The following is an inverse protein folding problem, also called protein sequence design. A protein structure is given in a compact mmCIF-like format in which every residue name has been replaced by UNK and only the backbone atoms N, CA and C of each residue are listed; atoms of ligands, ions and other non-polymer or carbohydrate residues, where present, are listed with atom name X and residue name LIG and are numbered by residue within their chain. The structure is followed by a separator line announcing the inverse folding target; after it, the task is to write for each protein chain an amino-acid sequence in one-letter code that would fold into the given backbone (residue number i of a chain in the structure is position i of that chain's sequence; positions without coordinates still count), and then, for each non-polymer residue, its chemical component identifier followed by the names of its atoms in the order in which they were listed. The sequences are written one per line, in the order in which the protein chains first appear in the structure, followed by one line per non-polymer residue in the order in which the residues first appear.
data_IF_321399966199
#
_entry.id   IF_321399966199
#
_cell.length_a   1.000
_cell.length_b   1.000
_cell.length_c   1.000
_cell.angle_alpha   90.00
_cell.angle_beta   90.00
_cell.angle_gamma   90.00
#
_symmetry.space_group_name_H-M   'P 1'
#
loop_
_entity.id
_entity.type
_entity.pdbx_description
1 polymer ?
#
# COMPACT_ATOMS: atom_id res chain seq x y z
N UNK A 1 43.45 24.72 -6.04
CA UNK A 1 42.92 24.00 -6.70
C UNK A 1 42.58 22.31 -6.98
N UNK A 2 41.74 22.02 -5.34
CA UNK A 2 41.28 20.72 -5.28
C UNK A 2 40.16 19.82 -6.16
N UNK A 3 40.69 19.01 -6.78
CA UNK A 3 39.89 18.61 -7.68
C UNK A 3 39.21 17.22 -7.01
N UNK A 4 38.09 17.35 -6.14
CA UNK A 4 37.48 16.20 -6.29
C UNK A 4 37.22 15.07 -6.97
N UNK A 5 37.83 14.11 -6.46
CA UNK A 5 37.81 12.91 -7.47
C UNK A 5 36.19 11.70 -7.32
N UNK A 6 35.51 11.59 -8.72
CA UNK A 6 34.05 11.07 -8.87
C UNK A 6 34.33 9.39 -8.79
N UNK A 7 33.05 8.89 -7.36
CA UNK A 7 33.33 7.58 -6.78
C UNK A 7 33.70 6.91 -8.19
N UNK A 8 33.38 6.82 -9.14
CA UNK A 8 34.25 5.85 -10.41
C UNK A 8 35.58 6.22 -10.60
N UNK A 9 36.30 6.97 -10.10
CA UNK A 9 37.66 6.95 -10.23
C UNK A 9 38.25 6.02 -9.40
N UNK A 10 37.94 5.97 -8.15
CA UNK A 10 37.92 5.12 -6.87
C UNK A 10 38.66 4.09 -6.90
N UNK A 11 37.92 3.19 -7.87
CA UNK A 11 37.99 1.47 -8.28
C UNK A 11 38.56 1.12 -8.49
N UNK A 12 39.44 1.91 -9.68
CA UNK A 12 40.57 1.38 -10.71
C UNK A 12 41.97 1.17 -10.34
N UNK A 13 42.57 1.67 -8.80
CA UNK A 13 43.45 2.01 -8.36
C UNK A 13 43.73 1.02 -7.04
N UNK A 14 43.46 -0.15 -7.39
CA UNK A 14 44.06 -1.36 -5.90
C UNK A 14 43.76 -2.52 -7.04
N UNK A 15 44.32 -2.80 -7.56
CA UNK A 15 45.41 -3.98 -7.86
C UNK A 15 46.49 -4.23 -8.96
N UNK A 16 46.92 -4.90 -7.64
CA UNK A 16 48.54 -5.57 -7.54
C UNK A 16 48.60 -6.18 -6.07
N UNK A 17 48.74 -7.24 -5.99
CA UNK A 17 49.59 -7.93 -5.03
C UNK A 17 49.02 -8.05 -3.33
N UNK A 18 48.48 -9.13 -3.26
CA UNK A 18 48.73 -9.88 -2.43
C UNK A 18 48.09 -11.48 -1.92
N UNK A 19 49.33 -12.70 -1.94
CA UNK A 19 48.31 -13.98 -1.78
C UNK A 19 47.82 -14.42 -0.80
N UNK A 20 46.44 -15.11 -0.96
CA UNK A 20 46.09 -16.05 -0.17
C UNK A 20 45.73 -15.51 1.67
N UNK A 21 44.59 -15.45 1.65
CA UNK A 21 43.65 -16.00 2.49
C UNK A 21 42.27 -16.52 2.04
N UNK A 22 41.89 -17.75 1.81
CA UNK A 22 40.45 -17.59 1.51
C UNK A 22 39.65 -17.60 2.95
N UNK A 23 39.33 -16.68 3.59
CA UNK A 23 38.24 -16.03 4.05
C UNK A 23 36.74 -16.80 3.11
N UNK A 24 36.09 -18.00 3.77
CA UNK A 24 35.19 -18.64 3.40
C UNK A 24 33.67 -17.28 3.40
N UNK A 25 33.77 -16.09 2.56
CA UNK A 25 32.82 -15.59 2.17
C UNK A 25 31.50 -16.84 2.11
N UNK A 26 30.67 -16.82 3.44
CA UNK A 26 29.35 -17.35 3.38
C UNK A 26 28.58 -16.62 2.55
N UNK A 27 28.56 -16.81 1.23
CA UNK A 27 27.18 -16.28 0.13
C UNK A 27 26.23 -17.06 0.89
N UNK A 28 26.02 -15.92 2.23
CA UNK A 28 24.15 -16.23 2.44
C UNK A 28 23.58 -16.03 1.18
N UNK A 29 22.94 -16.83 0.69
CA UNK A 29 21.84 -17.10 -0.14
C UNK A 29 20.90 -16.26 -0.17
N UNK A 30 20.79 -14.92 -0.30
CA UNK A 30 19.25 -14.29 0.10
C UNK A 30 18.09 -14.91 -0.52
N UNK A 31 17.19 -15.39 -0.02
CA UNK A 31 16.44 -16.38 -0.67
C UNK A 31 15.23 -15.39 -1.22
N UNK A 32 15.30 -15.10 -2.67
CA UNK A 32 14.51 -14.53 -3.28
C UNK A 32 12.64 -14.34 -2.29
N UNK A 33 12.33 -13.65 -2.28
CA UNK A 33 11.15 -13.32 -1.55
C UNK A 33 10.24 -13.68 -3.13
N UNK A 34 9.23 -14.91 -2.91
CA UNK A 34 8.21 -15.46 -3.93
C UNK A 34 6.77 -14.53 -3.43
N UNK A 35 6.21 -14.63 -2.54
CA UNK A 35 5.54 -14.26 -1.89
C UNK A 35 5.25 -12.52 -1.22
N UNK A 36 4.68 -11.70 -2.05
CA UNK A 36 4.05 -10.58 -1.65
C UNK A 36 2.84 -10.60 -0.64
N UNK A 37 2.88 -9.94 0.01
CA UNK A 37 1.48 -9.55 1.36
C UNK A 37 1.12 -7.98 1.69
N UNK A 38 0.48 -7.01 0.86
CA UNK A 38 0.07 -5.65 0.96
C UNK A 38 -1.77 -6.14 1.95
N UNK A 39 -1.58 -6.02 3.08
CA UNK A 39 -3.16 -5.56 3.73
C UNK A 39 -3.25 -4.04 3.33
N UNK A 40 -4.30 -3.76 2.55
CA UNK A 40 -4.59 -2.33 2.62
C UNK A 40 -5.69 -1.84 3.12
N UNK A 41 -5.17 -0.78 3.78
CA UNK A 41 -6.67 0.12 4.98
C UNK A 41 -7.43 1.30 4.14
N UNK A 42 -8.29 1.16 3.83
CA UNK A 42 -8.99 1.97 3.20
C UNK A 42 -9.69 2.97 3.86
N UNK A 43 -10.54 3.83 3.58
CA UNK A 43 -11.49 5.38 4.35
C UNK A 43 -10.30 5.89 5.43
N UNK A 44 -9.57 5.49 6.03
CA UNK A 44 -8.54 6.80 7.29
C UNK A 44 -9.24 7.12 8.04
N UNK A 45 -9.78 5.73 8.96
CA UNK A 45 -10.62 5.94 10.38
C UNK A 45 -9.19 6.52 11.68
N UNK A 46 -9.32 7.15 11.92
CA UNK A 46 -8.10 8.26 12.95
C UNK A 46 -7.52 6.95 13.81
N UNK A 47 -8.60 6.39 14.71
CA UNK A 47 -7.95 5.45 15.88
C UNK A 47 -7.30 4.14 15.45
N UNK A 48 -8.08 3.66 14.21
CA UNK A 48 -7.36 2.49 13.42
C UNK A 48 -5.95 2.82 12.53
N UNK A 49 -5.72 3.95 12.08
CA UNK A 49 -4.89 4.16 11.01
C UNK A 49 -3.70 4.51 12.29
N UNK A 50 -3.63 4.93 12.94
CA UNK A 50 -2.40 5.59 14.10
C UNK A 50 -1.83 3.68 14.68
N UNK A 51 -3.39 2.83 15.29
CA UNK A 51 -2.72 1.68 15.64
C UNK A 51 -2.15 0.65 14.79
N UNK A 52 -3.04 0.26 13.31
CA UNK A 52 -2.19 0.45 12.58
C UNK A 52 -0.69 0.23 12.14
N UNK A 53 -0.29 1.53 11.73
CA UNK A 53 1.09 2.21 12.08
C UNK A 53 1.65 1.70 13.14
N UNK A 54 1.59 1.62 14.41
CA UNK A 54 1.82 1.32 15.82
C UNK A 54 2.73 -0.69 15.32
N UNK A 55 1.26 -1.03 15.23
CA UNK A 55 1.51 -2.54 14.99
C UNK A 55 2.78 -2.72 14.54
N UNK A 56 2.91 -2.37 12.59
CA UNK A 56 3.36 -2.32 11.85
C UNK A 56 4.70 -2.45 12.00
N UNK A 57 5.28 -1.17 13.13
CA UNK A 57 6.52 -0.37 13.06
C UNK A 57 7.03 -1.45 13.97
N UNK A 58 6.35 -2.34 15.05
CA UNK A 58 6.99 -3.16 15.72
C UNK A 58 7.92 -4.45 14.93
N UNK A 59 7.26 -4.89 13.90
CA UNK A 59 8.18 -5.49 12.58
C UNK A 59 9.43 -4.49 12.09
N UNK A 60 9.31 -3.00 11.33
CA UNK A 60 10.27 -2.82 10.98
C UNK A 60 9.01 -2.95 9.79
N UNK A 61 8.29 -2.76 9.88
CA UNK A 61 7.81 -2.97 8.01
C UNK A 61 6.70 -1.52 8.08
N UNK A 62 5.98 -0.98 6.70
CA UNK A 62 5.15 0.18 6.86
C UNK A 62 3.71 -0.51 5.88
N UNK A 63 2.92 0.55 6.96
CA UNK A 63 1.44 0.08 6.47
C UNK A 63 0.76 0.88 5.69
N UNK A 64 -0.28 0.74 4.18
CA UNK A 64 -0.68 0.93 3.52
C UNK A 64 -1.76 1.48 3.99
N UNK A 65 -1.92 2.82 3.80
CA UNK A 65 -3.57 3.46 4.67
C UNK A 65 -3.95 4.48 2.98
N UNK A 66 -5.33 4.28 2.76
CA UNK A 66 -5.40 5.03 1.54
C UNK A 66 -6.78 5.57 2.15
N UNK A 67 -6.90 6.76 1.85
CA UNK A 67 -7.37 7.95 2.94
C UNK A 67 -8.49 8.85 1.46
N UNK A 68 -9.34 9.34 2.15
CA UNK A 68 -10.68 10.27 1.47
C UNK A 68 -10.29 11.56 1.14
N UNK A 69 -10.05 11.95 0.54
CA UNK A 69 -9.81 13.19 0.54
C UNK A 69 -10.24 14.23 0.84
N UNK A 70 -11.27 14.48 0.87
CA UNK A 70 -12.58 15.42 1.34
C UNK A 70 -13.26 15.16 2.65
N UNK A 71 -12.76 13.92 3.29
CA UNK A 71 -13.37 13.59 4.34
C UNK A 71 -12.95 14.82 5.54
N UNK A 72 -12.14 14.99 5.57
CA UNK A 72 -11.56 16.22 6.82
C UNK A 72 -12.06 17.28 6.61
N UNK A 73 -12.46 17.68 5.37
CA UNK A 73 -13.23 19.15 5.24
C UNK A 73 -14.61 18.95 5.10
N UNK A 74 -15.28 18.40 5.26
CA UNK A 74 -16.63 18.29 5.08
C UNK A 74 -17.21 16.86 6.12
N UNK A 75 -17.95 17.55 7.09
CA UNK A 75 -18.64 16.65 7.90
C UNK A 75 -19.82 16.13 7.40
N UNK A 76 -19.81 16.50 6.18
CA UNK A 76 -20.58 15.24 4.99
C UNK A 76 -20.81 13.97 5.64
N UNK A 77 -22.29 13.55 6.21
CA UNK A 77 -22.39 12.10 6.25
C UNK A 77 -21.97 11.48 5.33
N UNK A 78 -21.01 10.69 4.57
CA UNK A 78 -20.71 9.45 3.92
C UNK A 78 -22.47 8.46 3.81
N UNK A 79 -22.69 8.28 2.71
CA UNK A 79 -23.98 7.68 2.44
C UNK A 79 -24.40 5.80 3.48
N UNK A 80 -23.31 5.63 4.17
CA UNK A 80 -23.96 4.46 4.81
C UNK A 80 -23.35 4.42 6.43
N UNK A 81 -23.36 3.92 7.19
CA UNK A 81 -23.14 3.92 9.11
C UNK A 81 -21.68 3.16 9.23
N UNK A 82 -20.98 2.54 8.26
CA UNK A 82 -19.56 2.51 8.18
C UNK A 82 -18.90 3.33 8.22
N UNK A 83 -19.11 5.00 7.95
CA UNK A 83 -18.33 6.42 7.78
C UNK A 83 -18.71 6.77 9.05
N UNK A 84 -19.32 6.37 10.00
CA UNK A 84 -19.57 7.59 11.10
C UNK A 84 -18.48 7.78 12.53
N UNK A 85 -17.25 7.05 12.19
CA UNK A 85 -16.02 7.12 12.81
C UNK A 85 -15.43 8.14 12.43
N UNK A 86 -14.30 8.64 13.66
CA UNK A 86 -13.78 9.58 13.29
C UNK A 86 -12.60 9.29 12.10
N UNK A 87 -11.85 9.77 10.90
CA UNK A 87 -11.64 10.04 10.52
C UNK A 87 -10.02 10.75 10.70
N UNK A 88 -8.68 10.77 10.49
CA UNK A 88 -7.51 11.54 10.55
C UNK A 88 -7.65 12.38 9.44
N UNK A 89 -6.55 13.60 9.85
CA UNK A 89 -6.37 14.57 8.79
C UNK A 89 -4.98 14.61 8.18
N UNK A 90 -4.85 15.36 7.30
CA UNK A 90 -3.52 15.65 6.78
C UNK A 90 -2.61 16.01 7.45
N UNK A 91 -2.67 16.46 8.55
CA UNK A 91 -1.44 16.84 9.97
C UNK A 91 -1.28 15.20 10.38
N UNK A 92 -2.15 14.18 10.73
CA UNK A 92 -1.90 12.50 11.08
C UNK A 92 -1.09 12.15 9.93
N UNK A 93 -1.71 12.45 8.70
CA UNK A 93 -1.29 12.01 7.54
C UNK A 93 0.36 12.01 6.87
N UNK A 94 0.19 13.32 7.31
CA UNK A 94 1.94 13.93 7.06
C UNK A 94 2.68 13.29 8.41
N UNK A 95 2.35 12.99 9.48
CA UNK A 95 3.01 12.68 10.58
C UNK A 95 3.31 10.93 10.08
N UNK A 96 2.12 10.11 9.88
CA UNK A 96 2.41 8.74 9.56
C UNK A 96 3.00 8.73 8.42
N UNK A 97 2.72 9.45 7.24
CA UNK A 97 3.87 9.47 5.97
C UNK A 97 5.66 9.54 6.51
N UNK A 98 5.75 10.64 7.58
CA UNK A 98 7.02 10.69 7.81
C UNK A 98 7.76 9.83 8.65
N UNK A 99 6.70 8.87 9.64
CA UNK A 99 7.08 7.52 10.20
C UNK A 99 8.07 6.39 8.91
N UNK A 100 7.26 6.49 7.27
CA UNK A 100 7.45 5.91 6.59
C UNK A 100 6.38 4.95 6.39
N UNK A 101 5.10 4.55 6.67
CA UNK A 101 3.96 4.60 5.94
C UNK A 101 3.81 5.29 4.52
N UNK A 102 2.61 4.22 4.09
CA UNK A 102 2.31 4.88 2.73
C UNK A 102 0.65 5.44 3.21
N UNK A 103 0.93 6.45 2.44
CA UNK A 103 -0.87 7.62 2.59
C UNK A 103 -0.84 7.97 1.35
N UNK A 104 -1.94 7.09 0.63
CA UNK A 104 -2.12 7.40 -1.22
C UNK A 104 -3.73 7.56 -1.02
N UNK A 105 -3.66 7.70 -2.04
CA UNK A 105 -5.96 8.45 -2.73
C UNK A 105 -6.82 7.39 -2.93
N UNK A 106 -7.92 7.48 -1.83
CA UNK A 106 -9.23 6.76 -1.91
C UNK A 106 -10.23 7.61 -2.24
N UNK A 107 -10.42 7.97 -3.51
CA UNK A 107 -11.06 8.70 -3.84
C UNK A 107 -11.42 10.49 -3.49
N UNK A 108 -12.06 11.27 -3.68
CA UNK A 108 -12.39 12.84 -3.61
C UNK A 108 -13.51 12.69 -2.26
N UNK A 109 -14.89 11.79 -2.33
CA UNK A 109 -15.78 11.32 -0.97
C UNK A 109 -16.67 10.22 -1.28
N UNK A 110 -15.64 9.15 -1.57
CA UNK A 110 -15.90 7.80 -1.57
C UNK A 110 -17.21 7.48 -2.26
N UNK A 111 -17.07 8.74 -3.67
CA UNK A 111 -18.38 7.91 -4.70
C UNK A 111 -17.86 6.53 -5.82
N UNK A 112 -19.28 5.78 -5.86
CA UNK A 112 -18.55 4.33 -7.04
C UNK A 112 -18.63 5.15 -8.31
N UNK A 113 -17.59 5.45 -8.95
CA UNK A 113 -17.15 5.79 -9.83
C UNK A 113 -18.14 5.29 -11.37
N UNK A 114 -18.06 3.82 -11.34
CA UNK A 114 -19.23 3.24 -12.34
C UNK A 114 -20.57 3.67 -12.46
N UNK A 115 -21.25 4.93 -11.24
CA UNK A 115 -22.86 4.95 -11.18
C UNK A 115 -22.63 6.38 -11.61
N UNK A 116 -21.65 7.35 -11.88
CA UNK A 116 -21.10 8.52 -12.50
C UNK A 116 -20.93 8.47 -13.77
N UNK A 117 -21.51 9.59 -14.58
CA UNK A 117 -20.57 10.36 -15.72
C UNK A 117 -19.32 10.10 -15.99
N UNK A 118 -18.61 9.94 -17.13
CA UNK A 118 -17.26 9.50 -17.16
C UNK A 118 -16.71 10.94 -16.46
N UNK A 119 -17.47 12.23 -17.04
CA UNK A 119 -16.68 13.45 -17.13
C UNK A 119 -16.43 13.83 -15.30
N UNK A 120 -17.62 13.36 -14.94
CA UNK A 120 -17.62 13.88 -13.38
C UNK A 120 -16.78 12.64 -12.70
N UNK A 121 -16.57 11.20 -13.41
CA UNK A 121 -15.44 10.34 -12.78
C UNK A 121 -14.24 11.32 -12.17
N UNK A 122 -13.83 11.39 -13.74
CA UNK A 122 -12.43 12.27 -14.23
C UNK A 122 -12.42 13.58 -13.02
N UNK A 123 -13.26 14.23 -12.80
CA UNK A 123 -13.48 15.75 -11.71
C UNK A 123 -13.90 15.18 -10.36
N UNK A 124 -13.98 14.22 -10.39
CA UNK A 124 -13.48 13.60 -8.84
C UNK A 124 -12.44 13.19 -8.43
N UNK A 125 -12.07 12.80 -9.35
CA UNK A 125 -10.60 11.78 -9.37
C UNK A 125 -9.74 12.91 -9.35
N UNK A 126 -9.79 13.73 -10.49
CA UNK A 126 -8.75 15.04 -9.95
C UNK A 126 -8.97 16.23 -8.70
N UNK A 127 -10.14 16.49 -8.33
CA UNK A 127 -10.35 17.16 -7.36
C UNK A 127 -9.33 16.02 -5.98
N UNK A 128 -9.63 15.05 -6.34
CA UNK A 128 -9.02 14.04 -4.96
C UNK A 128 -7.04 14.09 -4.55
N UNK A 129 -6.96 14.45 -6.00
CA UNK A 129 -5.35 14.48 -6.70
C UNK A 129 -4.89 16.30 -6.21
N UNK A 130 -5.88 16.87 -6.53
CA UNK A 130 -5.68 18.29 -6.03
C UNK A 130 -5.27 18.55 -4.50
N UNK A 131 -6.49 17.49 -3.94
CA UNK A 131 -6.55 17.85 -2.06
C UNK A 131 -5.11 17.29 -1.72
N UNK A 132 -4.74 16.03 -2.28
CA UNK A 132 -3.18 15.36 -1.93
C UNK A 132 -2.10 16.08 -2.24
N UNK A 133 -2.31 16.88 -3.89
CA UNK A 133 -1.08 17.92 -3.63
C UNK A 133 -1.27 18.84 -3.22
N UNK A 134 -1.70 19.63 -2.40
CA UNK A 134 -2.49 20.69 -1.90
C UNK A 134 -1.57 20.51 0.01
N UNK A 135 -1.98 19.22 0.36
CA UNK A 135 -1.63 18.64 1.57
C UNK A 135 -1.04 17.63 2.05
N UNK A 136 -0.64 16.75 1.19
CA UNK A 136 0.23 15.91 1.41
C UNK A 136 1.61 16.02 1.44
N UNK A 137 2.43 16.17 2.17
CA UNK A 137 3.55 16.40 2.03
C UNK A 137 4.68 15.57 1.21
N UNK A 138 5.20 16.32 -0.04
CA UNK A 138 6.19 15.17 -1.24
C UNK A 138 5.34 14.71 -1.70
N UNK A 139 3.87 14.83 -2.02
CA UNK A 139 3.08 13.89 -2.59
C UNK A 139 3.44 14.15 -4.29
N UNK A 140 3.30 12.82 -5.31
CA UNK A 140 3.78 13.16 -6.65
C UNK A 140 2.44 12.40 -7.29
N UNK A 141 1.79 13.23 -7.91
CA UNK A 141 0.89 12.10 -8.83
C UNK A 141 0.62 11.09 -9.51
N UNK A 142 2.08 11.44 -10.39
CA UNK A 142 2.46 10.41 -11.41
C UNK A 142 3.06 8.85 -10.63
N UNK A 143 3.60 9.12 -9.01
CA UNK A 143 3.95 8.16 -8.55
C UNK A 143 3.00 7.66 -7.77
N UNK A 144 1.77 8.15 -7.55
CA UNK A 144 0.43 7.99 -6.67
C UNK A 144 -0.04 6.28 -7.37
N UNK A 145 -0.63 5.49 -6.22
CA UNK A 145 -1.52 4.62 -6.19
C UNK A 145 -3.08 5.37 -6.19
N UNK A 146 -3.65 4.97 -6.77
CA UNK A 146 -5.36 5.47 -6.72
C UNK A 146 -6.17 4.08 -6.12
N UNK A 147 -6.93 4.56 -5.43
CA UNK A 147 -7.61 3.03 -4.37
C UNK A 147 -9.14 3.41 -5.19
N UNK A 148 -9.54 2.56 -6.25
CA UNK A 148 -11.08 2.98 -6.33
C UNK A 148 -11.98 2.36 -4.81
N UNK A 149 -13.02 3.82 -4.25
CA UNK A 149 -13.96 3.34 -3.36
C UNK A 149 -15.11 2.25 -4.10
N UNK A 150 -15.06 1.40 -3.01
CA UNK A 150 -16.17 0.11 -3.46
C UNK A 150 -15.41 -0.96 -4.49
N UNK A 151 -13.59 -0.55 -4.51
CA UNK A 151 -13.33 -1.28 -5.27
C UNK A 151 -14.25 -1.44 -7.06
N UNK A 152 -14.85 -0.39 -6.82
CA UNK A 152 -15.24 -0.28 -8.55
C UNK A 152 -15.10 0.72 -9.53
N UNK A 153 -14.93 0.02 -10.65
CA UNK A 153 -14.27 1.13 -11.80
C UNK A 153 -14.48 0.16 -12.82
N UNK A 154 -14.37 1.21 -14.10
CA UNK A 154 -14.48 0.53 -15.67
C UNK A 154 -13.69 0.82 -16.37
N UNK A 155 -13.50 0.17 -17.50
CA UNK A 155 -12.20 0.05 -18.75
C UNK A 155 -12.46 1.46 -18.89
N UNK A 156 -12.93 2.49 -19.08
CA UNK A 156 -13.09 4.03 -19.77
C UNK A 156 -12.35 4.73 -19.01
N UNK A 157 -12.58 4.61 -17.72
CA UNK A 157 -11.79 5.31 -16.32
C UNK A 157 -10.46 4.81 -16.10
N UNK A 158 -10.06 3.28 -15.99
CA UNK A 158 -9.00 2.89 -15.96
C UNK A 158 -8.30 3.16 -16.63
N UNK A 159 -8.54 3.26 -18.23
CA UNK A 159 -7.11 4.06 -19.19
C UNK A 159 -7.26 4.91 -19.32
N UNK A 160 -8.29 6.32 -19.04
CA UNK A 160 -7.73 7.40 -18.72
C UNK A 160 -6.85 7.77 -17.39
N UNK A 161 -7.16 6.88 -16.19
CA UNK A 161 -6.45 6.93 -14.89
C UNK A 161 -4.78 6.65 -14.95
N UNK A 162 -4.85 5.66 -15.95
CA UNK A 162 -3.60 4.79 -15.88
C UNK A 162 -2.38 5.77 -16.54
N UNK A 163 -2.77 7.04 -17.11
CA UNK A 163 -1.28 7.73 -17.94
C UNK A 163 -1.66 8.82 -17.03
N UNK A 164 -2.80 8.58 -15.93
CA UNK A 164 -2.03 9.87 -14.72
C UNK A 164 -0.99 9.40 -13.38
N UNK A 165 -1.48 8.41 -13.29
CA UNK A 165 -0.98 7.70 -11.88
C UNK A 165 0.13 6.51 -12.22
N UNK A 166 0.83 6.07 -11.18
CA UNK A 166 1.79 5.06 -11.29
C UNK A 166 0.76 3.63 -11.08
N UNK A 167 0.07 3.41 -10.65
CA UNK A 167 -0.79 2.04 -10.35
C UNK A 167 -2.16 2.58 -9.79
N UNK A 168 -2.75 1.40 -10.31
CA UNK A 168 -4.81 2.32 -9.44
C UNK A 168 -4.85 0.64 -9.27
N UNK A 169 -5.84 0.32 -7.74
CA UNK A 169 -6.32 -1.04 -7.30
C UNK A 169 -8.07 -0.69 -7.33
N UNK A 170 -7.97 -1.59 -8.00
CA UNK A 170 -10.23 -2.08 -7.90
C UNK A 170 -9.94 -3.25 -7.81
N UNK A 171 -11.90 -3.96 -7.75
CA UNK A 171 -12.01 -5.22 -7.42
C UNK A 171 -11.71 -6.05 -8.72
N UNK A 172 -11.54 -7.35 -8.09
CA UNK A 172 -11.16 -8.61 -8.60
C UNK A 172 -10.81 -9.96 -8.05
N UNK A 173 -9.82 -10.58 -8.65
CA UNK A 173 -8.94 -11.95 -7.71
C UNK A 173 -8.09 -11.11 -6.72
N UNK A 174 -7.84 -11.63 -5.87
CA UNK A 174 -7.15 -11.33 -4.62
C UNK A 174 -5.48 -10.83 -4.96
N UNK A 175 -5.30 -12.27 -5.64
CA UNK A 175 -3.73 -12.40 -6.14
C UNK A 175 -3.77 -11.78 -7.64
N UNK A 176 -2.37 -10.98 -7.49
CA UNK A 176 -1.92 -10.98 -8.72
C UNK A 176 -0.69 -11.62 -9.01
N UNK A 177 0.42 -10.93 -10.70
CA UNK A 177 1.69 -11.80 -10.57
C UNK A 177 2.28 -10.53 -9.96
N UNK A 178 3.79 -11.53 -9.57
CA UNK A 178 4.52 -10.74 -9.46
C UNK A 178 4.61 -9.49 -10.13
N UNK A 179 5.28 -8.41 -8.97
CA UNK A 179 5.53 -6.95 -9.84
C UNK A 179 6.35 -7.00 -10.90
N UNK A 180 5.80 -6.48 -11.98
CA UNK A 180 6.85 -6.52 -13.58
C UNK A 180 7.03 -4.61 -13.97
N UNK A 181 7.77 -4.17 -14.76
CA UNK A 181 7.45 -3.05 -15.63
C UNK A 181 6.31 -2.59 -15.62
N UNK A 182 5.58 -1.52 -15.44
CA UNK A 182 4.81 -1.06 -16.33
C UNK A 182 3.14 -1.42 -15.88
N UNK A 183 3.38 -2.29 -14.78
CA UNK A 183 2.45 -3.01 -14.38
C UNK A 183 1.76 -1.44 -13.89
N UNK A 184 0.11 -1.66 -14.13
CA UNK A 184 -0.85 -0.36 -13.82
C UNK A 184 -2.12 -0.96 -13.27
N UNK A 185 -2.81 -2.32 -13.29
CA UNK A 185 -3.57 -2.48 -13.03
C UNK A 185 -3.36 -3.85 -11.73
N UNK A 186 -4.35 -3.13 -10.48
CA UNK A 186 -4.05 -4.18 -8.83
C UNK A 186 -5.61 -4.58 -8.58
N UNK A 187 -5.51 -5.87 -8.44
CA UNK A 187 -6.86 -6.64 -7.83
C UNK A 187 -6.56 -6.95 -6.65
N UNK A 188 -7.43 -6.38 -5.85
CA UNK A 188 -7.62 -6.81 -4.55
C UNK A 188 -8.92 -7.46 -4.02
N UNK A 189 -8.93 -8.44 -3.15
CA UNK A 189 -10.33 -8.79 -2.52
C UNK A 189 -11.06 -7.93 -0.89
N UNK A 190 -11.84 -7.84 -0.55
CA UNK A 190 -12.34 -7.91 0.27
C UNK A 190 -13.11 -8.79 1.39
N UNK A 191 -13.58 -8.72 3.00
CA UNK A 191 -14.59 -9.54 2.76
C UNK A 191 -15.40 -8.41 4.72
N UNK A 192 -16.42 -8.75 4.44
CA UNK A 192 -16.99 -8.20 5.90
C UNK A 192 -18.77 -8.50 5.59
N UNK A 193 -19.31 -7.64 6.41
CA UNK A 193 -19.45 -6.63 7.28
C UNK A 193 -18.41 -6.79 8.67
N UNK A 194 -18.57 -8.15 9.16
CA UNK A 194 -18.19 -8.01 10.44
C UNK A 194 -16.46 -8.68 10.55
N UNK A 195 -16.15 -8.86 11.79
CA UNK A 195 -14.73 -9.11 11.85
C UNK A 195 -14.23 -10.39 10.84
N UNK A 196 -12.94 -10.04 10.09
CA UNK A 196 -12.45 -10.89 9.25
C UNK A 196 -11.35 -11.58 9.54
N UNK A 197 -10.87 -11.72 10.78
CA UNK A 197 -9.75 -12.72 11.14
C UNK A 197 -9.57 -13.68 10.42
N UNK A 198 -10.71 -14.29 10.60
CA UNK A 198 -10.62 -15.92 9.73
C UNK A 198 -10.24 -15.84 8.43
N UNK A 199 -10.96 -15.24 7.95
CA UNK A 199 -11.13 -15.02 6.45
C UNK A 199 -9.91 -14.58 5.87
N UNK A 200 -9.12 -13.81 6.35
CA UNK A 200 -7.96 -13.14 6.46
C UNK A 200 -6.42 -14.17 6.37
N UNK A 201 -7.13 -15.03 7.37
CA UNK A 201 -5.92 -16.37 7.82
C UNK A 201 -6.35 -17.31 6.86
N UNK A 202 -7.45 -17.43 6.29
CA UNK A 202 -7.76 -18.74 5.28
C UNK A 202 -7.11 -18.10 3.57
N UNK A 203 -7.38 -16.84 3.28
CA UNK A 203 -7.00 -16.65 2.38
C UNK A 203 -5.58 -16.35 2.14
N UNK A 204 -4.59 -15.83 3.17
CA UNK A 204 -3.13 -15.46 3.43
C UNK A 204 -2.49 -17.49 3.42
N UNK A 205 -2.92 -18.29 4.34
CA UNK A 205 -2.74 -19.47 4.37
C UNK A 205 -2.92 -20.41 3.10
N UNK A 206 -4.06 -19.84 1.83
CA UNK A 206 -4.00 -20.62 0.92
C UNK A 206 -3.28 -20.22 -0.31
N UNK A 207 -2.99 -18.88 0.11
CA UNK A 207 -1.77 -17.76 -1.30
C UNK A 207 -0.51 -18.38 -0.90
N UNK A 208 0.13 -18.37 0.37
CA UNK A 208 1.06 -18.72 0.62
C UNK A 208 1.38 -20.84 0.05
N UNK A 209 0.38 -21.13 0.14
CA UNK A 209 0.40 -22.87 -0.40
C UNK A 209 0.44 -22.83 -2.10
N UNK A 210 0.54 -21.34 -2.78
CA UNK A 210 0.26 -21.48 -4.04
C UNK A 210 1.39 -21.02 -4.63
N UNK A 211 1.53 -20.17 -6.19
CA UNK A 211 2.86 -20.50 -6.84
C UNK A 211 2.75 -18.97 -6.12
N UNK A 212 4.38 -18.30 -6.81
CA UNK A 212 4.81 -16.96 -6.50
C UNK A 212 3.49 -16.17 -7.41
N UNK A 213 3.82 -14.44 -6.49
CA UNK A 213 2.76 -13.84 -6.86
C UNK A 213 2.48 -12.52 -5.23
N UNK A 214 1.57 -11.78 -6.23
CA UNK A 214 1.16 -10.65 -4.81
C UNK A 214 -0.57 -10.85 -4.43
N UNK A 215 -0.60 -10.78 -3.14
CA UNK A 215 -1.57 -10.72 -2.52
C UNK A 215 -2.07 -9.74 -1.94
N UNK A 216 -3.04 -8.84 -2.79
CA UNK A 216 -3.37 -7.53 -2.11
C UNK A 216 -5.07 -7.69 -1.27
N UNK A 217 -5.05 -7.45 -0.04
CA UNK A 217 -6.23 -7.85 0.66
C UNK A 217 -7.00 -6.21 1.26
N UNK A 218 -7.91 -5.90 1.10
CA UNK A 218 -8.54 -4.82 1.22
C UNK A 218 -9.26 -5.03 2.60
N UNK A 219 -8.42 -4.10 3.56
CA UNK A 219 -9.85 -3.75 5.29
C UNK A 219 -9.95 -2.23 5.22
N UNK A 220 -10.61 -2.12 6.02
CA UNK A 220 -10.92 -0.95 6.26
C UNK A 220 -10.28 -0.48 8.28
N UNK A 221 -10.60 -1.05 9.06
CA UNK A 221 -10.39 -0.56 10.33
C UNK A 221 -9.35 -1.44 10.63
N UNK A 222 -9.80 -1.48 12.76
CA UNK A 222 -9.30 -2.59 13.37
C UNK A 222 -10.24 -2.90 14.61
N UNK A 223 -10.40 -3.49 15.41
CA UNK A 223 -11.26 -3.90 16.29
C UNK A 223 -12.93 -3.65 15.80
N UNK A 224 -13.21 -2.43 16.67
CA UNK A 224 -14.70 -1.65 16.23
C UNK A 224 -14.95 -1.03 15.14
N UNK A 225 -13.98 -0.61 14.57
CA UNK A 225 -14.16 0.88 13.24
C UNK A 225 -14.01 -0.10 12.09
N UNK A 226 -14.87 0.63 10.92
CA UNK A 226 -14.74 0.51 9.83
C UNK A 226 -15.72 -0.92 9.41
N UNK A 227 -15.52 -1.33 7.92
CA UNK A 227 -16.54 -2.30 7.31
C UNK A 227 -15.38 -3.75 7.19
N UNK A 228 -15.39 -4.94 7.57
CA UNK A 228 -14.85 -5.82 7.60
C UNK A 228 -13.37 -5.69 8.50
N UNK A 229 -13.42 -5.03 9.65
CA UNK A 229 -12.33 -4.70 10.55
C UNK A 229 -11.53 -6.27 10.87
N UNK A 230 -10.18 -5.64 11.29
CA UNK A 230 -9.46 -6.73 11.53
C UNK A 230 -9.38 -6.58 13.06
N UNK A 231 -9.09 -7.83 13.83
CA UNK A 231 -9.19 -7.42 15.29
C UNK A 231 -7.13 -7.00 15.34
N UNK A 232 -6.89 -6.02 16.21
CA UNK A 232 -6.08 -5.58 16.96
C UNK A 232 -4.88 -6.86 17.23
N UNK A 233 -5.33 -7.76 18.07
CA UNK A 233 -4.46 -8.40 18.50
C UNK A 233 -4.07 -9.38 17.36
N UNK A 234 -5.06 -9.78 16.66
CA UNK A 234 -4.11 -10.58 15.37
C UNK A 234 -3.53 -10.44 14.60
N UNK A 235 -3.81 -9.22 13.92
CA UNK A 235 -2.77 -8.58 13.28
C UNK A 235 -1.14 -8.60 13.88
N UNK A 236 -1.09 -8.13 15.44
CA UNK A 236 0.26 -8.17 15.88
C UNK A 236 0.71 -9.73 15.58
N UNK A 237 0.12 -10.57 16.12
CA UNK A 237 0.29 -12.23 15.42
C UNK A 237 0.73 -12.67 13.86
N UNK A 238 -0.15 -12.39 13.50
CA UNK A 238 -0.18 -12.30 11.79
C UNK A 238 1.47 -11.91 11.23
N UNK A 239 1.50 -10.33 11.74
CA UNK A 239 2.97 -9.42 11.29
C UNK A 239 3.94 -10.38 11.68
N UNK A 240 3.89 -10.67 13.00
CA UNK A 240 5.19 -11.49 13.60
C UNK A 240 5.44 -12.47 12.94
N UNK A 241 4.33 -13.78 12.74
CA UNK A 241 4.56 -14.78 11.79
C UNK A 241 5.08 -14.80 10.26
N UNK A 242 4.45 -13.14 9.71
CA UNK A 242 5.19 -13.36 8.67
C UNK A 242 6.33 -12.83 7.98
N UNK A 243 6.88 -11.54 8.89
CA UNK A 243 8.50 -11.45 9.27
C UNK A 243 9.15 -12.80 9.45
N UNK A 244 9.02 -13.68 9.87
CA UNK A 244 9.72 -14.82 9.91
C UNK A 244 10.17 -15.86 9.06
N UNK A 245 9.42 -15.66 7.85
CA UNK A 245 9.15 -16.29 6.72
C UNK A 245 9.92 -15.63 5.80
N UNK A 246 11.52 -16.43 5.35
CA UNK A 246 12.16 -15.73 4.62
C UNK A 246 11.82 -15.58 3.31
N UNK A 247 10.61 -16.07 2.41
CA UNK A 247 10.02 -15.78 1.15
C UNK A 247 9.08 -14.96 1.05
N UNK A 248 8.48 -14.56 2.28
CA UNK A 248 7.36 -13.67 2.28
C UNK A 248 7.81 -12.47 2.53
N UNK A 249 7.46 -11.15 1.81
CA UNK A 249 7.49 -9.76 2.50
C UNK A 249 6.30 -9.11 2.16
N UNK A 250 5.96 -8.28 3.52
CA UNK A 250 4.96 -7.67 3.92
C UNK A 250 5.54 -6.00 3.44
N UNK A 251 4.64 -5.76 2.01
CA UNK A 251 4.45 -4.06 1.77
C UNK A 251 3.66 -3.38 1.52
N UNK A 252 3.80 -2.33 1.59
CA UNK A 252 2.63 -1.51 0.47
C UNK A 252 2.71 -1.60 -0.44
N UNK A 253 2.07 -0.87 -1.50
CA UNK A 253 2.09 -1.00 -2.96
C UNK A 253 2.77 -0.26 -3.44
N UNK A 254 4.05 0.65 -3.37
CA UNK A 254 4.75 1.28 -4.11
C UNK A 254 6.11 0.48 -4.00
N UNK A 255 6.14 0.68 -2.87
CA UNK A 255 7.48 -0.09 -2.61
C UNK A 255 7.02 -2.00 -3.34
N UNK A 256 6.66 -2.72 -3.26
CA UNK A 256 6.01 -3.81 -3.84
C UNK A 256 6.52 -3.63 -5.54
N UNK A 257 5.46 -2.58 -6.13
CA UNK A 257 5.84 -2.05 -7.22
C UNK A 257 7.73 -2.01 -7.97
N UNK A 258 8.02 -1.65 -6.39
CA UNK A 258 9.78 -1.64 -7.17
C UNK A 258 10.80 -2.41 -7.38
N UNK A 259 9.79 -3.61 -6.79
CA UNK A 259 10.44 -5.34 -7.00
C UNK A 259 10.32 -5.72 -8.51
N UNK A 260 10.00 -4.68 -9.41
CA UNK A 260 9.68 -5.38 -10.97
C UNK A 260 10.95 -4.91 -11.41
#
# INVERSE_FOLDING_TARGET
MNKILNRREAVKLLGLGAVGVVTGSSLMCQQEKTHIITLSYDDGFEKSSIKTAEIYEKYGLSACINVIASRHLDQSKLPDEYHAWPVGDFELWNELKSRGHEIMPHSYKHANLNEVPFEEAKDLIRKCMDVFNDELEGFVEEESIYNFAYNASNPEIEEWLSAQVRAFRTGGGAINPFPYEGMKKLTCTSYGPDNIDKHLEETISKFLEGPSGWLIYNTHGLDDEGWGPVSSWFLDELLERLTEMKHVAVLPVAPALDLA
#
